data_IF_367140924682
#
_entry.id   IF_367140924682
#
_cell.length_a   1.000
_cell.length_b   1.000
_cell.length_c   1.000
_cell.angle_alpha   90.00
_cell.angle_beta   90.00
_cell.angle_gamma   90.00
#
_symmetry.space_group_name_H-M   'P 1'
#
loop_
_entity.id
_entity.type
_entity.pdbx_description
1 polymer ?
#
# COMPACT_ATOMS: atom_id res chain seq x y z
N UNK A 1 -38.77 21.82 -50.64
CA UNK A 1 -38.10 21.05 -49.54
C UNK A 1 -39.51 21.30 -48.26
N UNK A 2 -39.47 20.25 -47.81
CA UNK A 2 -40.79 19.97 -47.01
C UNK A 2 -40.41 20.67 -45.50
N UNK A 3 -41.07 21.69 -44.83
CA UNK A 3 -40.79 21.87 -43.42
C UNK A 3 -39.88 20.72 -42.86
N UNK A 4 -40.74 19.77 -42.57
CA UNK A 4 -40.43 19.05 -42.20
C UNK A 4 -39.21 18.32 -42.01
N UNK A 5 -38.76 18.47 -43.41
CA UNK A 5 -37.48 17.67 -43.76
C UNK A 5 -36.07 18.67 -43.34
N UNK A 6 -36.70 20.12 -43.12
CA UNK A 6 -35.79 21.03 -42.31
C UNK A 6 -35.26 20.93 -41.31
N UNK A 7 -36.06 20.37 -40.79
CA UNK A 7 -36.00 20.51 -38.69
C UNK A 7 -35.50 19.11 -38.69
N UNK A 8 -35.51 18.23 -39.49
CA UNK A 8 -34.84 17.14 -38.90
C UNK A 8 -33.61 17.17 -39.51
N UNK A 9 -33.30 18.02 -40.42
CA UNK A 9 -31.52 18.32 -40.70
C UNK A 9 -30.93 19.15 -39.80
N UNK A 10 -31.41 19.69 -38.90
CA UNK A 10 -30.72 20.79 -37.82
C UNK A 10 -30.93 19.76 -36.40
N UNK A 11 -32.12 18.97 -35.98
CA UNK A 11 -32.00 18.52 -34.92
C UNK A 11 -30.99 17.30 -35.01
N UNK A 12 -30.40 16.17 -36.25
CA UNK A 12 -29.15 15.70 -36.02
C UNK A 12 -28.07 16.45 -35.33
N UNK A 13 -27.34 17.32 -36.30
CA UNK A 13 -26.30 18.04 -35.21
C UNK A 13 -26.41 18.51 -34.18
N UNK A 14 -27.54 19.33 -33.36
CA UNK A 14 -27.93 19.36 -32.02
C UNK A 14 -27.59 18.28 -31.47
N UNK A 15 -28.04 17.04 -31.38
CA UNK A 15 -27.58 15.98 -30.30
C UNK A 15 -26.48 15.61 -30.19
N UNK A 16 -25.70 15.87 -31.67
CA UNK A 16 -24.30 15.16 -31.67
C UNK A 16 -23.75 15.87 -30.91
N UNK A 17 -23.62 17.32 -30.91
CA UNK A 17 -22.91 18.86 -29.99
C UNK A 17 -23.10 18.44 -29.10
N UNK A 18 -24.03 18.13 -28.37
CA UNK A 18 -24.57 17.91 -27.21
C UNK A 18 -24.12 16.46 -26.50
N UNK A 19 -23.65 15.58 -26.90
CA UNK A 19 -23.23 14.18 -26.94
C UNK A 19 -21.26 14.69 -26.61
N UNK A 20 -20.81 15.19 -27.24
CA UNK A 20 -19.18 15.60 -27.73
C UNK A 20 -19.11 16.47 -26.06
N UNK A 21 -20.33 17.23 -25.88
CA UNK A 21 -19.91 18.28 -24.51
C UNK A 21 -19.77 17.79 -23.60
N UNK A 22 -20.81 16.60 -22.80
CA UNK A 22 -21.08 15.85 -21.97
C UNK A 22 -19.95 14.88 -21.67
N UNK A 23 -18.92 14.18 -22.51
CA UNK A 23 -18.10 13.65 -22.31
C UNK A 23 -16.58 14.20 -21.77
N UNK A 24 -16.44 15.82 -22.18
CA UNK A 24 -15.38 16.21 -21.66
C UNK A 24 -15.84 16.79 -20.28
N UNK A 25 -16.82 17.39 -20.06
CA UNK A 25 -16.83 17.79 -18.13
C UNK A 25 -16.89 16.29 -17.47
N UNK A 26 -17.15 14.93 -17.84
CA UNK A 26 -16.72 14.17 -16.87
C UNK A 26 -15.52 13.85 -16.48
N UNK A 27 -14.58 14.20 -17.65
CA UNK A 27 -13.11 13.77 -17.96
C UNK A 27 -12.22 14.93 -16.63
N UNK A 28 -12.82 15.84 -16.64
CA UNK A 28 -12.16 17.20 -16.32
C UNK A 28 -12.79 17.18 -14.42
N UNK A 29 -13.83 16.41 -14.22
CA UNK A 29 -14.26 16.51 -12.58
C UNK A 29 -13.09 15.02 -12.40
N UNK A 30 -13.19 14.16 -13.24
CA UNK A 30 -12.41 12.47 -12.14
C UNK A 30 -11.02 12.93 -12.38
N UNK A 31 -10.14 13.85 -12.92
CA UNK A 31 -8.85 14.30 -13.14
C UNK A 31 -8.19 14.91 -11.54
N UNK A 32 -9.14 15.99 -11.37
CA UNK A 32 -9.32 17.11 -10.47
C UNK A 32 -9.68 16.48 -8.90
N UNK A 33 -10.63 15.71 -9.12
CA UNK A 33 -10.55 14.45 -7.55
C UNK A 33 -10.04 13.60 -7.41
N UNK A 34 -9.21 13.17 -8.31
CA UNK A 34 -7.97 12.01 -8.45
C UNK A 34 -6.69 12.85 -8.10
N UNK A 35 -6.46 14.14 -8.81
CA UNK A 35 -5.11 14.98 -7.97
C UNK A 35 -5.35 15.18 -6.84
N UNK A 36 -6.50 15.66 -6.11
CA UNK A 36 -6.49 16.41 -5.24
C UNK A 36 -6.70 15.11 -3.57
N UNK A 37 -7.14 13.68 -4.30
CA UNK A 37 -7.10 13.00 -3.13
C UNK A 37 -5.52 12.24 -3.58
N UNK A 38 -4.85 12.37 -4.26
CA UNK A 38 -3.35 11.76 -4.98
C UNK A 38 -2.68 13.01 -4.18
N UNK A 39 -3.14 14.25 -3.62
CA UNK A 39 -2.12 15.21 -3.01
C UNK A 39 -2.82 14.99 -1.42
N UNK A 40 -3.88 14.94 -0.94
CA UNK A 40 -4.52 14.49 0.68
C UNK A 40 -3.34 13.40 1.29
N UNK A 41 -3.29 12.09 0.05
CA UNK A 41 -2.34 10.72 0.50
C UNK A 41 -1.04 11.09 -0.27
N UNK A 42 -0.51 11.96 -0.34
CA UNK A 42 0.93 12.32 -0.15
C UNK A 42 1.71 13.12 0.30
N UNK A 43 2.73 12.66 1.19
CA UNK A 43 3.54 13.28 1.77
C UNK A 43 4.97 13.24 1.76
N UNK A 44 5.85 14.53 2.12
CA UNK A 44 6.90 14.80 1.74
C UNK A 44 7.59 15.56 2.37
N UNK A 45 9.01 15.05 2.37
CA UNK A 45 9.90 15.60 3.61
C UNK A 45 11.06 15.89 3.03
N UNK A 46 11.66 17.48 3.02
CA UNK A 46 12.88 17.46 2.35
C UNK A 46 14.11 17.73 3.26
N UNK A 47 15.14 17.36 3.41
CA UNK A 47 16.54 17.34 4.29
C UNK A 47 17.49 18.26 3.63
N UNK A 48 17.45 19.54 4.24
CA UNK A 48 18.08 20.78 3.93
C UNK A 48 17.96 20.85 2.15
N UNK A 49 18.75 21.35 1.69
CA UNK A 49 19.00 21.37 0.24
C UNK A 49 19.74 20.10 -0.52
N UNK A 50 19.61 18.61 0.56
CA UNK A 50 20.42 17.49 -0.19
C UNK A 50 19.90 16.62 -0.92
N UNK A 51 18.61 16.10 -0.54
CA UNK A 51 17.78 15.38 -0.94
C UNK A 51 15.55 15.51 -0.04
N UNK A 52 15.25 14.78 -1.04
CA UNK A 52 13.55 15.14 -0.81
C UNK A 52 13.03 13.48 -0.90
N UNK A 53 12.36 12.95 0.38
CA UNK A 53 11.74 12.21 -0.13
C UNK A 53 10.02 12.21 -0.02
N UNK A 54 9.32 11.47 -0.91
CA UNK A 54 7.94 11.51 -1.44
C UNK A 54 7.33 10.18 -1.05
N UNK A 55 5.99 10.16 -0.69
CA UNK A 55 5.45 8.45 -0.97
C UNK A 55 3.96 9.29 -0.91
N UNK A 56 3.32 8.54 -1.71
CA UNK A 56 2.03 7.90 -1.82
C UNK A 56 1.18 6.89 -1.05
N UNK A 57 0.19 7.30 0.09
CA UNK A 57 -0.42 5.95 0.40
C UNK A 57 -1.45 5.77 -0.71
N UNK A 58 -1.17 4.20 -0.87
CA UNK A 58 -2.62 3.95 -1.80
C UNK A 58 -3.65 2.99 -0.93
N UNK A 59 -4.30 3.80 -0.19
CA UNK A 59 -5.48 3.78 0.42
C UNK A 59 -6.87 3.77 -0.53
N UNK A 60 -7.74 3.39 0.23
CA UNK A 60 -9.20 3.06 -0.43
C UNK A 60 -9.65 3.76 -1.36
N UNK A 61 -9.51 5.01 -1.02
CA UNK A 61 -10.57 6.43 -1.00
C UNK A 61 -9.34 6.58 -2.62
N UNK A 62 -8.09 6.50 -2.63
CA UNK A 62 -6.99 6.87 -3.93
C UNK A 62 -7.44 5.92 -4.61
N UNK A 63 -7.60 4.73 -4.28
CA UNK A 63 -7.91 3.86 -5.51
C UNK A 63 -8.97 4.08 -6.03
N UNK A 64 -9.99 4.43 -5.76
CA UNK A 64 -11.00 4.81 -6.00
C UNK A 64 -11.29 5.85 -7.07
N UNK A 65 -10.83 6.89 -6.57
CA UNK A 65 -10.21 7.86 -7.30
C UNK A 65 -9.45 7.84 -8.81
N UNK A 66 -8.58 6.47 -8.82
CA UNK A 66 -7.86 6.48 -9.95
C UNK A 66 -8.80 5.30 -10.39
N UNK A 67 -9.47 4.96 -9.95
CA UNK A 67 -10.64 3.97 -11.37
C UNK A 67 -11.56 5.09 -11.73
N UNK A 68 -11.91 5.63 -10.96
CA UNK A 68 -12.64 6.82 -12.07
C UNK A 68 -12.29 7.58 -12.85
N UNK A 69 -11.08 7.83 -12.54
CA UNK A 69 -10.20 8.96 -13.48
C UNK A 69 -9.99 7.94 -14.65
N UNK A 70 -9.29 6.40 -14.25
CA UNK A 70 -9.07 6.10 -15.64
C UNK A 70 -10.51 5.41 -16.67
N UNK A 71 -11.57 5.31 -15.85
CA UNK A 71 -12.92 4.67 -16.37
C UNK A 71 -13.40 5.97 -17.26
N UNK A 72 -13.26 7.40 -16.77
CA UNK A 72 -13.28 8.50 -17.98
C UNK A 72 -12.50 8.64 -18.59
N UNK A 73 -10.68 8.37 -18.60
CA UNK A 73 -10.08 8.85 -19.46
C UNK A 73 -10.13 7.55 -20.47
N UNK A 74 -11.05 6.42 -20.58
CA UNK A 74 -10.79 4.91 -21.57
C UNK A 74 -12.69 4.66 -21.72
N UNK A 75 -13.51 5.80 -21.22
CA UNK A 75 -15.06 5.93 -21.91
C UNK A 75 -15.57 4.30 -21.14
N UNK A 76 -14.96 3.79 -19.69
CA UNK A 76 -15.39 2.68 -19.32
C UNK A 76 -16.74 2.99 -18.83
N UNK A 77 -17.92 1.77 -19.23
CA UNK A 77 -19.09 1.02 -18.40
C UNK A 77 -18.68 1.18 -17.63
N UNK A 78 -19.78 1.40 -16.28
CA UNK A 78 -19.52 1.35 -15.01
C UNK A 78 -19.26 -0.64 -14.58
N UNK A 79 -19.86 -1.65 -15.31
CA UNK A 79 -19.38 -3.07 -15.79
C UNK A 79 -17.71 -3.33 -16.00
N UNK A 80 -17.25 -2.32 -17.10
CA UNK A 80 -15.82 -2.09 -16.84
C UNK A 80 -14.99 -1.62 -15.91
N UNK A 81 -15.57 -0.60 -15.47
CA UNK A 81 -14.38 0.02 -14.25
C UNK A 81 -14.84 -0.71 -13.13
N UNK A 82 -15.83 -1.70 -12.98
CA UNK A 82 -16.24 -2.84 -11.45
C UNK A 82 -14.99 -3.66 -12.13
N UNK A 83 -14.86 -4.39 -12.99
CA UNK A 83 -13.96 -5.02 -13.67
C UNK A 83 -12.52 -4.81 -13.33
N UNK A 84 -12.10 -3.79 -13.65
CA UNK A 84 -10.78 -2.74 -13.76
C UNK A 84 -10.41 -2.87 -12.61
N UNK A 85 -11.70 -2.51 -11.34
CA UNK A 85 -10.90 -2.12 -9.88
C UNK A 85 -10.43 -3.74 -9.15
N UNK A 86 -11.09 -4.18 -9.81
CA UNK A 86 -10.84 -5.52 -9.38
C UNK A 86 -9.40 -6.27 -9.18
N UNK A 87 -9.34 -6.54 -11.29
CA UNK A 87 -7.99 -6.28 -11.47
C UNK A 87 -6.83 -5.66 -10.95
N UNK A 88 -7.18 -4.34 -10.46
CA UNK A 88 -6.35 -3.50 -10.08
C UNK A 88 -5.88 -3.66 -8.95
N UNK A 89 -6.80 -3.70 -7.72
CA UNK A 89 -6.66 -4.50 -6.61
C UNK A 89 -5.74 -5.55 -6.54
N UNK A 90 -6.11 -6.50 -7.15
CA UNK A 90 -5.31 -7.93 -7.27
C UNK A 90 -3.95 -7.50 -7.95
N UNK A 91 -3.78 -6.81 -8.89
CA UNK A 91 -2.98 -6.69 -9.19
C UNK A 91 -1.47 -5.71 -8.65
N UNK A 92 -2.32 -4.73 -7.80
CA UNK A 92 -1.37 -4.03 -6.98
C UNK A 92 -1.35 -4.99 -5.51
N UNK A 93 -2.04 -6.14 -5.43
CA UNK A 93 -2.01 -6.66 -4.17
C UNK A 93 -2.57 -5.96 -3.19
N UNK A 94 -3.08 -4.65 -3.10
CA UNK A 94 -3.34 -3.95 -1.91
C UNK A 94 -4.81 -4.63 -0.92
N UNK A 95 -5.40 -6.13 -1.51
CA UNK A 95 -5.64 -6.91 -0.42
C UNK A 95 -4.96 -7.79 0.46
N UNK A 96 -3.56 -7.82 0.67
CA UNK A 96 -3.21 -8.39 1.15
C UNK A 96 -1.74 -7.04 1.60
N UNK A 97 -1.08 -6.18 1.12
CA UNK A 97 -0.13 -5.25 1.45
C UNK A 97 -0.72 -3.90 1.56
N UNK A 98 -0.31 -3.28 2.60
CA UNK A 98 -0.26 -1.53 2.69
C UNK A 98 0.62 -0.97 1.73
N UNK A 99 0.34 -0.03 0.35
CA UNK A 99 1.09 -0.20 -0.34
C UNK A 99 1.17 1.54 -0.71
N UNK A 100 2.85 1.75 -0.03
CA UNK A 100 3.58 3.32 -0.58
C UNK A 100 3.92 3.53 -1.95
N UNK A 101 3.70 4.28 -2.65
CA UNK A 101 4.48 4.72 -3.67
C UNK A 101 5.83 6.08 -3.29
N UNK A 102 7.22 5.37 -3.57
CA UNK A 102 7.80 6.27 -2.82
C UNK A 102 9.22 6.71 -3.59
N UNK A 103 9.48 8.39 -3.52
CA UNK A 103 10.58 8.38 -4.43
C UNK A 103 11.52 9.07 -3.76
N UNK A 104 12.51 8.95 -3.68
CA UNK A 104 13.54 9.34 -3.47
C UNK A 104 14.50 10.28 -4.46
N UNK A 105 14.70 11.59 -3.42
CA UNK A 105 15.34 12.59 -5.03
C UNK A 105 16.65 12.94 -4.53
N UNK A 106 17.79 13.18 -5.02
CA UNK A 106 18.70 13.88 -4.84
C UNK A 106 18.66 15.68 -5.47
N UNK A 107 19.15 16.34 -4.56
CA UNK A 107 18.96 17.99 -4.77
C UNK A 107 20.11 18.14 -5.03
N UNK A 108 20.96 18.41 -4.07
CA UNK A 108 22.39 18.85 -4.07
C UNK A 108 23.47 17.76 -3.39
N UNK A 109 24.55 17.86 -3.53
CA UNK A 109 25.55 17.35 -2.95
C UNK A 109 25.85 15.52 -3.71
N UNK A 110 26.45 14.87 -2.80
CA UNK A 110 27.08 13.85 -3.61
C UNK A 110 25.64 12.76 -3.76
N UNK A 111 26.16 11.60 -4.11
CA UNK A 111 24.90 10.74 -4.38
C UNK A 111 24.53 10.06 -3.39
N UNK A 112 22.95 9.57 -2.74
CA UNK A 112 22.68 9.39 -1.71
C UNK A 112 22.91 7.55 -1.54
N UNK A 113 23.57 6.86 -0.29
CA UNK A 113 23.80 5.21 -0.42
C UNK A 113 23.15 5.13 0.77
N UNK A 114 21.86 4.36 0.47
CA UNK A 114 21.07 4.09 1.26
C UNK A 114 21.73 2.63 2.40
N UNK A 115 21.65 2.64 3.89
CA UNK A 115 22.67 1.70 3.97
C UNK A 115 21.38 0.44 4.77
N UNK A 116 21.52 -0.75 4.09
CA UNK A 116 20.56 -1.85 4.93
C UNK A 116 18.90 -1.39 4.32
N UNK A 117 18.92 -0.82 3.32
CA UNK A 117 17.30 0.15 3.02
C UNK A 117 16.34 -0.81 3.85
N UNK A 118 16.31 -2.12 4.05
CA UNK A 118 15.07 -2.91 4.61
C UNK A 118 14.77 -2.78 5.95
N UNK A 119 16.09 -2.53 7.08
CA UNK A 119 16.25 -2.73 8.10
C UNK A 119 15.64 -0.89 8.46
N UNK A 120 16.43 -0.25 7.67
CA UNK A 120 16.11 1.08 7.83
C UNK A 120 14.78 2.24 7.26
N UNK A 121 14.05 1.41 6.82
CA UNK A 121 12.84 1.87 6.20
C UNK A 121 11.90 0.62 6.80
N UNK A 122 11.28 1.50 7.85
CA UNK A 122 9.34 0.73 7.87
C UNK A 122 8.25 1.43 8.82
N UNK A 123 7.48 1.22 8.77
CA UNK A 123 6.17 1.57 9.23
C UNK A 123 5.75 1.39 10.83
N UNK A 124 5.49 2.43 11.29
CA UNK A 124 5.06 2.66 12.57
C UNK A 124 3.67 2.98 13.04
N UNK A 125 2.76 1.96 13.86
CA UNK A 125 1.97 2.75 13.99
C UNK A 125 1.65 3.77 15.11
N UNK A 126 0.12 3.88 16.17
CA UNK A 126 0.09 4.56 17.07
C UNK A 126 0.75 3.79 18.20
N UNK A 127 0.34 2.43 18.38
CA UNK A 127 0.96 2.26 19.34
C UNK A 127 2.97 1.96 19.62
N UNK A 128 3.08 2.57 18.34
CA UNK A 128 4.71 2.18 18.45
C UNK A 128 5.40 0.80 17.67
N UNK A 129 4.60 0.20 17.54
CA UNK A 129 4.88 -1.03 16.77
C UNK A 129 5.48 -0.92 15.61
N UNK A 130 6.38 -1.55 14.95
CA UNK A 130 7.49 -1.31 13.86
C UNK A 130 7.17 -2.71 12.88
N UNK A 131 7.10 -2.48 11.63
CA UNK A 131 6.65 -3.08 10.56
C UNK A 131 7.60 -2.74 9.08
N UNK A 132 8.12 -4.15 9.50
CA UNK A 132 9.46 -3.58 8.19
C UNK A 132 8.97 -4.27 6.50
N UNK A 133 9.42 -3.41 5.82
CA UNK A 133 9.22 -3.67 4.26
C UNK A 133 9.35 -5.51 3.87
N UNK A 134 8.12 -5.92 3.17
CA UNK A 134 8.45 -7.29 2.25
C UNK A 134 8.37 -7.40 1.13
N UNK A 135 8.56 -5.90 0.31
CA UNK A 135 8.91 -5.85 -0.92
C UNK A 135 9.15 -4.63 -1.52
N UNK A 136 10.31 -4.42 -2.50
CA UNK A 136 10.50 -2.67 -2.66
C UNK A 136 11.41 -3.06 -4.28
N UNK A 137 11.62 -2.23 -5.21
CA UNK A 137 12.83 -2.80 -5.83
C UNK A 137 13.93 -2.11 -5.59
N UNK A 138 15.02 -3.03 -6.15
CA UNK A 138 15.78 -3.30 -5.68
C UNK A 138 16.78 -1.87 -5.89
N UNK A 139 16.41 -1.34 -6.71
CA UNK A 139 17.59 0.13 -6.73
C UNK A 139 17.12 1.35 -5.66
N UNK A 140 16.22 0.79 -4.63
CA UNK A 140 16.36 1.44 -3.47
C UNK A 140 17.76 1.09 -2.58
N UNK A 141 18.50 -0.04 -2.50
CA UNK A 141 19.53 -0.62 -1.99
C UNK A 141 20.69 -0.31 -2.86
N UNK A 142 20.45 0.07 -3.86
CA UNK A 142 21.47 0.76 -4.70
C UNK A 142 22.12 2.38 -4.48
N UNK A 143 22.80 2.78 -5.11
CA UNK A 143 23.64 4.24 -4.90
C UNK A 143 22.15 5.58 -5.76
N UNK A 144 22.38 5.90 -5.05
CA UNK A 144 20.94 7.10 -5.41
C UNK A 144 21.77 8.25 -6.29
N UNK A 145 21.83 8.63 -7.73
CA UNK A 145 22.61 9.32 -8.26
C UNK A 145 21.30 10.85 -8.24
N UNK A 146 20.69 10.42 -8.68
CA UNK A 146 19.53 11.96 -9.00
C UNK A 146 17.96 11.18 -8.39
N UNK A 147 17.30 9.98 -8.65
CA UNK A 147 16.11 9.66 -7.94
C UNK A 147 15.99 8.13 -8.30
N UNK A 148 15.35 7.66 -7.33
CA UNK A 148 15.00 5.90 -7.25
C UNK A 148 13.05 6.09 -6.84
N UNK A 149 12.71 6.04 -7.34
CA UNK A 149 10.97 5.59 -7.39
C UNK A 149 10.05 4.18 -7.65
N UNK A 150 9.78 3.97 -6.53
CA UNK A 150 8.85 2.37 -6.63
C UNK A 150 8.03 2.27 -5.36
N UNK A 151 6.97 1.08 -5.72
CA UNK A 151 6.28 0.94 -4.71
C UNK A 151 6.91 -0.20 -3.46
N UNK A 152 6.26 0.26 -2.14
CA UNK A 152 7.07 -0.37 -1.05
C UNK A 152 5.44 -1.49 -0.70
N UNK A 153 6.16 -2.41 -0.02
CA UNK A 153 4.95 -3.21 0.22
C UNK A 153 5.20 -3.61 1.71
N UNK A 154 4.01 -3.56 2.82
CA UNK A 154 4.21 -3.71 4.32
C UNK A 154 3.07 -5.00 3.97
N UNK A 155 2.96 -5.59 4.90
CA UNK A 155 1.42 -6.97 5.86
C UNK A 155 0.90 -5.35 5.70
N UNK A 156 -0.68 -6.07 5.35
CA UNK A 156 -1.65 -5.20 6.48
C UNK A 156 -1.57 -5.54 7.84
N UNK A 157 -1.63 -7.13 8.03
CA UNK A 157 -1.65 -7.73 9.28
C UNK A 157 -0.65 -7.29 10.28
N UNK A 158 -0.53 -6.69 11.26
CA UNK A 158 0.65 -6.51 12.32
C UNK A 158 0.41 -7.30 13.32
N UNK A 159 0.77 -7.27 14.63
CA UNK A 159 0.76 -8.16 15.58
C UNK A 159 -0.79 -8.55 15.92
N UNK A 160 -0.57 -9.62 16.62
CA UNK A 160 -2.05 -10.24 17.10
C UNK A 160 -3.20 -11.01 15.89
N UNK A 161 -2.65 -11.00 14.52
CA UNK A 161 -3.31 -10.76 13.56
C UNK A 161 -4.34 -9.60 13.74
N UNK A 162 -4.04 -8.32 13.93
CA UNK A 162 -4.34 -7.48 14.20
C UNK A 162 -4.42 -6.38 12.84
N UNK A 163 -5.18 -5.95 11.74
CA UNK A 163 -4.94 -4.79 10.36
C UNK A 163 -4.28 -3.86 11.27
N UNK A 164 -3.35 -3.53 11.01
CA UNK A 164 -2.02 -2.17 11.21
C UNK A 164 -3.06 -1.30 11.14
N UNK A 165 -3.35 -0.91 9.80
CA UNK A 165 -4.74 0.16 9.59
C UNK A 165 -5.87 0.12 9.91
N UNK A 166 -6.47 0.10 11.03
CA UNK A 166 -8.01 -0.61 11.36
C UNK A 166 -8.69 1.15 11.88
N UNK A 167 -10.25 0.81 11.92
CA UNK A 167 -11.10 1.96 12.92
C UNK A 167 -10.45 3.13 14.11
N UNK A 168 -9.80 2.14 14.41
CA UNK A 168 -9.14 3.15 15.79
C UNK A 168 -7.65 3.91 15.60
N UNK A 169 -7.01 3.28 14.33
CA UNK A 169 -6.18 3.51 13.97
C UNK A 169 -6.23 5.13 13.54
N UNK A 170 -5.37 5.97 14.62
CA UNK A 170 -5.29 7.25 14.53
C UNK A 170 -4.06 7.73 13.45
N UNK A 171 -2.90 7.02 13.22
CA UNK A 171 -1.51 7.71 12.36
C UNK A 171 -0.89 6.41 12.30
N UNK A 172 -0.76 6.28 10.78
CA UNK A 172 0.67 5.94 10.70
C UNK A 172 1.97 6.36 10.08
N UNK A 173 3.46 6.17 10.40
CA UNK A 173 4.37 6.53 10.32
C UNK A 173 5.15 5.79 9.19
N UNK A 174 5.89 6.12 8.01
CA UNK A 174 6.64 5.94 7.41
C UNK A 174 7.97 6.25 7.61
N UNK A 175 9.11 5.47 7.67
CA UNK A 175 10.18 5.95 8.48
C UNK A 175 11.32 5.63 7.56
N UNK A 176 12.23 6.49 7.34
CA UNK A 176 13.31 6.18 6.71
C UNK A 176 14.56 6.73 7.18
N UNK A 177 15.53 6.28 7.50
CA UNK A 177 16.74 6.58 8.14
C UNK A 177 18.48 5.89 7.24
N UNK A 178 19.70 6.54 7.60
CA UNK A 178 20.35 6.04 7.23
C UNK A 178 20.15 5.95 5.32
N UNK A 179 20.00 7.39 4.52
CA UNK A 179 19.82 7.22 3.35
C UNK A 179 20.68 7.74 2.72
N UNK A 180 21.81 8.68 3.77
CA UNK A 180 22.80 8.79 3.13
C UNK A 180 24.27 8.48 4.18
N UNK A 181 25.49 8.19 3.68
CA UNK A 181 27.14 7.86 4.29
C UNK A 181 27.79 9.53 4.72
N UNK A 182 27.15 10.56 4.55
CA UNK A 182 27.30 12.11 4.32
C UNK A 182 27.22 12.15 5.84
N UNK A 183 28.21 13.09 6.78
CA UNK A 183 28.13 12.58 8.14
C UNK A 183 27.11 13.86 8.82
N UNK A 184 26.98 14.89 7.48
CA UNK A 184 26.00 15.88 7.80
C UNK A 184 24.58 15.29 8.18
N UNK A 185 24.30 13.75 7.01
CA UNK A 185 23.14 13.56 6.49
C UNK A 185 23.05 12.15 7.15
N UNK A 186 23.70 11.91 7.24
CA UNK A 186 23.81 10.11 8.27
C UNK A 186 23.07 9.60 9.36
N UNK A 187 22.56 10.81 10.38
CA UNK A 187 21.85 10.35 11.40
C UNK A 187 19.80 11.21 11.20
N UNK A 188 20.33 11.84 9.83
CA UNK A 188 18.59 12.52 9.47
C UNK A 188 18.01 11.05 9.28
N UNK A 189 16.55 10.99 10.20
CA UNK A 189 15.52 10.31 9.73
C UNK A 189 14.53 11.17 9.21
N UNK A 190 13.65 10.37 8.26
CA UNK A 190 12.32 11.03 7.51
C UNK A 190 11.33 10.26 8.19
N UNK A 191 10.67 10.99 8.04
CA UNK A 191 8.78 10.87 8.95
C UNK A 191 7.62 11.38 7.82
N UNK A 192 7.21 10.35 7.00
CA UNK A 192 6.01 10.42 6.87
C UNK A 192 5.06 9.71 7.23
N UNK A 193 4.10 11.43 7.67
CA UNK A 193 2.89 10.51 8.80
C UNK A 193 1.46 11.25 8.05
N UNK A 194 0.61 9.92 8.28
CA UNK A 194 -0.79 9.68 7.53
C UNK A 194 -1.61 9.51 9.29
N UNK A 195 -2.86 10.90 9.24
CA UNK A 195 -3.55 10.93 10.31
C UNK A 195 -4.80 10.53 9.38
N UNK A 196 -5.22 9.99 10.79
CA UNK A 196 -6.93 8.69 10.46
C UNK A 196 -6.55 8.38 8.89
N UNK A 197 -5.89 6.91 8.67
CA UNK A 197 -5.25 6.65 7.75
C UNK A 197 -6.49 5.45 7.03
N UNK A 198 -7.39 4.89 7.98
CA UNK A 198 -8.24 3.98 7.98
C UNK A 198 -10.03 4.71 7.04
N UNK A 199 -10.06 4.36 6.17
CA UNK A 199 -10.88 4.97 5.31
C UNK A 199 -12.25 3.62 5.45
N UNK A 200 -13.25 3.63 5.77
CA UNK A 200 -14.33 2.75 6.14
C UNK A 200 -14.73 2.43 4.61
N UNK A 201 -14.76 1.07 4.11
CA UNK A 201 -15.28 0.90 2.73
C UNK A 201 -16.83 1.64 2.76
N UNK A 202 -17.06 2.24 1.02
CA UNK A 202 -17.87 2.56 1.08
C UNK A 202 -18.61 1.59 0.07
N UNK A 203 -19.95 1.58 0.84
CA UNK A 203 -20.81 0.32 0.17
C UNK A 203 -21.88 1.18 -0.28
N UNK A 204 -22.16 2.71 -0.50
CA UNK A 204 -22.96 3.21 -1.16
C UNK A 204 -23.24 3.10 -2.81
N UNK A 205 -22.14 2.91 -3.41
CA UNK A 205 -21.67 2.70 -4.61
C UNK A 205 -21.77 1.18 -4.83
N UNK A 206 -23.01 0.24 -5.25
CA UNK A 206 -22.98 -0.86 -5.31
C UNK A 206 -21.52 -1.54 -6.33
N UNK A 207 -21.29 -0.89 -7.13
CA UNK A 207 -20.11 -1.56 -8.27
C UNK A 207 -18.53 -1.26 -7.37
N UNK A 208 -18.68 -0.83 -6.49
CA UNK A 208 -17.61 -0.90 -5.21
C UNK A 208 -17.38 -1.63 -3.87
N UNK A 209 -18.60 -2.17 -3.98
CA UNK A 209 -18.86 -3.66 -3.02
C UNK A 209 -18.04 -4.63 -3.11
N UNK A 210 -17.16 -5.30 -2.78
CA UNK A 210 -16.19 -6.27 -3.09
C UNK A 210 -17.34 -7.15 -3.13
N UNK A 211 -17.10 -7.92 -4.24
CA UNK A 211 -18.09 -9.22 -4.41
C UNK A 211 -17.79 -10.07 -3.33
N UNK A 212 -18.42 -10.91 -2.78
CA UNK A 212 -18.64 -11.71 -2.09
C UNK A 212 -17.17 -13.28 -1.96
N UNK A 213 -17.55 -13.05 -3.90
CA UNK A 213 -16.31 -13.93 -4.13
C UNK A 213 -14.63 -13.49 -4.06
N UNK A 214 -14.54 -12.28 -3.73
CA UNK A 214 -13.36 -11.64 -3.44
C UNK A 214 -13.00 -11.64 -2.41
N UNK A 215 -13.98 -10.96 -1.08
CA UNK A 215 -14.09 -11.95 0.67
C UNK A 215 -13.79 -13.26 0.45
N UNK A 216 -14.11 -13.93 -0.05
CA UNK A 216 -14.41 -15.26 0.19
C UNK A 216 -12.95 -15.47 -0.35
N UNK A 217 -12.04 -15.09 -1.57
CA UNK A 217 -10.65 -15.52 -2.01
C UNK A 217 -9.47 -14.92 -0.69
N UNK A 218 -9.80 -14.03 -0.32
CA UNK A 218 -9.13 -12.94 0.69
C UNK A 218 -8.82 -13.62 1.78
N UNK A 219 -9.96 -14.21 2.24
CA UNK A 219 -10.16 -15.03 3.48
C UNK A 219 -9.71 -16.54 3.30
N UNK A 220 -9.97 -17.22 2.21
CA UNK A 220 -9.12 -18.52 1.58
C UNK A 220 -7.87 -18.86 1.82
N UNK A 221 -7.23 -17.63 0.96
CA UNK A 221 -5.61 -16.98 0.95
C UNK A 221 -5.16 -17.12 2.55
N UNK A 222 -5.79 -16.48 3.33
CA UNK A 222 -5.99 -15.84 4.78
C UNK A 222 -5.21 -17.37 5.96
N UNK A 223 -6.77 -18.07 5.06
CA UNK A 223 -6.28 -20.07 5.74
C UNK A 223 -5.39 -20.34 5.30
N UNK A 224 -4.61 -20.23 4.05
CA UNK A 224 -3.80 -20.77 3.44
C UNK A 224 -2.71 -20.39 4.47
N UNK A 225 -2.03 -19.15 4.17
CA UNK A 225 -1.16 -18.59 5.23
C UNK A 225 -1.35 -19.09 6.96
N UNK A 226 -2.61 -18.72 7.35
CA UNK A 226 -2.77 -19.37 8.84
C UNK A 226 -1.98 -20.98 9.08
N UNK A 227 -2.89 -21.52 7.85
CA UNK A 227 -2.04 -23.02 8.71
C UNK A 227 -0.43 -23.71 8.11
N UNK A 228 -0.47 -23.36 7.42
CA UNK A 228 1.60 -22.71 7.13
C UNK A 228 1.99 -22.22 8.57
N UNK A 229 1.51 -20.90 9.26
CA UNK A 229 1.88 -20.55 10.65
C UNK A 229 1.93 -21.76 11.66
N UNK A 230 0.74 -22.43 11.86
CA UNK A 230 0.39 -23.52 12.60
C UNK A 230 1.36 -24.62 12.36
N UNK A 231 1.79 -24.79 11.17
CA UNK A 231 2.43 -25.94 10.99
C UNK A 231 4.00 -25.78 11.72
N UNK A 232 4.63 -24.80 11.41
CA UNK A 232 5.78 -23.76 11.68
C UNK A 232 5.92 -23.97 13.41
N UNK A 233 4.52 -23.66 13.75
CA UNK A 233 4.53 -23.61 15.45
C UNK A 233 4.34 -24.70 16.06
N UNK A 234 3.89 -25.63 15.26
CA UNK A 234 3.78 -27.51 15.98
C UNK A 234 4.82 -27.66 15.85
N UNK A 235 5.72 -27.41 14.86
CA UNK A 235 7.55 -28.28 14.69
C UNK A 235 8.14 -27.52 15.60
N UNK A 236 8.04 -26.10 16.31
CA UNK A 236 8.65 -25.34 16.94
C UNK A 236 8.56 -25.85 18.60
N UNK A 237 6.92 -26.39 18.81
CA UNK A 237 6.67 -26.58 20.01
C UNK A 237 7.71 -28.00 20.37
N UNK A 238 7.67 -29.27 19.04
CA UNK A 238 7.98 -30.61 19.50
C UNK A 238 9.52 -30.20 19.44
N UNK A 239 10.65 -28.93 19.10
CA UNK A 239 11.93 -28.89 19.50
C UNK A 239 11.66 -28.73 20.59
N UNK A 240 11.12 -27.41 21.10
CA UNK A 240 10.93 -27.36 22.48
C UNK A 240 10.92 -28.13 23.52
N UNK A 241 9.82 -29.10 23.02
CA UNK A 241 9.26 -30.39 23.82
C UNK A 241 10.87 -31.21 24.38
N UNK A 242 11.07 -31.37 23.31
CA UNK A 242 12.17 -32.86 23.00
C UNK A 242 13.62 -32.38 23.57
N UNK A 243 13.55 -30.32 24.12
CA UNK A 243 14.62 -29.86 24.77
C UNK A 243 14.40 -30.31 26.45
N UNK A 244 13.27 -30.01 26.77
CA UNK A 244 12.42 -30.38 27.84
C UNK A 244 12.92 -31.36 28.59
N UNK A 245 12.38 -32.66 27.39
CA UNK A 245 12.70 -33.84 27.88
C UNK A 245 14.55 -34.46 28.24
N UNK A 246 15.24 -33.63 26.90
CA UNK A 246 16.93 -33.92 27.70
C UNK A 246 17.15 -33.40 28.51
N UNK A 247 16.79 -32.34 28.53
CA UNK A 247 17.29 -31.21 30.04
C UNK A 247 16.85 -32.03 31.39
N UNK A 248 15.32 -32.93 31.38
CA UNK A 248 15.02 -33.38 32.57
C UNK A 248 15.91 -34.45 32.80
N UNK A 249 16.39 -35.59 31.75
CA UNK A 249 17.22 -36.83 31.21
C UNK A 249 18.03 -36.36 32.02
N UNK A 250 18.94 -34.86 31.53
CA UNK A 250 20.26 -34.82 32.20
C UNK A 250 19.94 -34.42 34.03
N UNK A 251 19.00 -33.75 33.91
CA UNK A 251 19.38 -33.49 35.05
C UNK A 251 19.11 -34.69 36.45
N UNK A 252 18.11 -35.76 36.14
CA UNK A 252 18.17 -36.87 36.61
C UNK A 252 19.50 -37.40 36.80
N UNK A 253 20.27 -37.79 35.74
CA UNK A 253 21.39 -38.20 35.42
C UNK A 253 22.46 -37.73 36.18
N UNK A 254 22.41 -36.70 37.05
CA UNK A 254 23.29 -35.34 37.72
C UNK A 254 22.89 -35.93 38.98
N UNK A 255 21.54 -35.95 39.21
CA UNK A 255 21.12 -36.62 40.29
C UNK A 255 21.79 -38.22 41.06
N UNK A 256 21.44 -38.91 40.44
CA UNK A 256 21.92 -40.13 40.46
C UNK A 256 22.92 -40.55 40.57
N UNK A 257 24.65 -39.74 40.34
CA UNK A 257 25.48 -39.70 39.86
C UNK A 257 25.85 -39.18 41.79
N UNK A 258 25.27 -38.02 41.80
CA UNK A 258 25.42 -37.33 43.25
C UNK A 258 25.06 -38.50 44.61
N UNK A 259 24.50 -39.63 44.46
CA UNK A 259 23.90 -40.40 45.58
C UNK A 259 25.05 -41.13 45.66
N UNK A 260 25.53 -41.51 45.06
CA UNK A 260 26.69 -42.34 44.51
C UNK A 260 28.19 -41.92 45.89
#
# INVERSE_FOLDING_TARGET
>A
MNKKTLILLFLIPCIVVLFISFTSSAKTDADKIYSQTQKKWTQSQTIGDAFSVKAVFWNPELVQAWVAKYGAENLLSLEEQTAYHRDFIQRERFQRYLVFDVTIEKLTGPALFPLNFTKNTYLIDDQGNKYYLLEFPREFDDKIFDKVSGKMYFSRIGKNDQPIVGPDTKKITLHFSHLSIEPSYVAQNVELIWKDPYIPPDYTQVSWQPELEEEILRLQERIILLEAEKKELIENQKLIESEIENVKNKIEELQANLKQ
#
